data_IF_866794810427
#
_entry.id   IF_866794810427
#
_cell.length_a   1.000
_cell.length_b   1.000
_cell.length_c   1.000
_cell.angle_alpha   90.00
_cell.angle_beta   90.00
_cell.angle_gamma   90.00
#
_symmetry.space_group_name_H-M   'P 1'
#
loop_
_entity.id
_entity.type
_entity.pdbx_description
1 polymer ?
#
# COMPACT_ATOMS: atom_id res chain seq x y z
N UNK A 1 12.17 3.08 -13.60
CA UNK A 1 12.21 2.13 -12.60
C UNK A 1 11.59 0.51 -13.05
N UNK A 2 12.53 0.00 -13.53
CA UNK A 2 11.53 -1.40 -13.92
C UNK A 2 11.87 -2.31 -12.54
N UNK A 3 10.31 -3.32 -12.88
CA UNK A 3 10.58 -3.99 -11.26
C UNK A 3 9.70 -5.38 -12.07
N UNK A 4 10.01 -6.63 -11.51
CA UNK A 4 9.22 -7.53 -12.16
C UNK A 4 7.81 -7.57 -11.55
N UNK A 5 7.46 -6.36 -10.52
CA UNK A 5 6.20 -6.87 -10.62
C UNK A 5 5.03 -6.02 -11.31
N UNK A 6 3.92 -6.86 -11.72
CA UNK A 6 3.17 -6.79 -12.31
C UNK A 6 2.35 -5.45 -12.46
N UNK A 7 1.88 -5.57 -10.90
CA UNK A 7 0.37 -5.13 -10.79
C UNK A 7 0.87 -3.36 -9.69
N UNK A 8 1.02 -2.71 -10.78
CA UNK A 8 1.07 -1.01 -10.12
C UNK A 8 0.09 -0.16 -10.10
N UNK A 9 -0.81 -0.10 -9.20
CA UNK A 9 -1.87 0.45 -8.62
C UNK A 9 -1.62 1.91 -7.94
N UNK A 10 -2.34 3.07 -8.06
CA UNK A 10 -2.09 4.29 -8.29
C UNK A 10 -3.72 4.41 -7.06
N UNK A 11 -3.17 4.91 -6.23
CA UNK A 11 -4.07 5.13 -5.19
C UNK A 11 -3.74 6.29 -4.03
N UNK A 12 -4.56 6.58 -2.93
CA UNK A 12 -4.07 7.44 -1.99
C UNK A 12 -4.18 7.11 -0.53
N UNK A 13 -3.75 7.52 0.40
CA UNK A 13 -3.72 6.95 1.52
C UNK A 13 -4.42 7.22 2.28
N UNK A 14 -5.66 6.93 2.85
CA UNK A 14 -6.43 6.87 3.55
C UNK A 14 -6.34 7.09 5.06
N UNK A 15 -6.11 5.90 5.26
CA UNK A 15 -5.67 6.47 6.89
C UNK A 15 -4.21 5.16 7.25
N UNK A 16 -3.66 6.03 8.40
CA UNK A 16 -2.12 4.97 9.04
C UNK A 16 -2.37 4.67 10.72
N UNK A 17 -2.41 3.34 10.20
CA UNK A 17 -2.27 3.27 12.19
C UNK A 17 -0.79 2.72 12.02
N UNK A 18 -0.51 3.13 13.32
CA UNK A 18 0.95 3.18 13.56
C UNK A 18 1.45 2.23 15.01
N UNK A 19 1.96 0.96 14.62
CA UNK A 19 2.40 0.23 16.08
C UNK A 19 3.75 0.70 16.47
N UNK A 20 4.25 0.38 17.00
CA UNK A 20 5.91 -0.08 17.52
C UNK A 20 7.02 0.32 16.19
N UNK A 21 6.33 -1.04 15.46
CA UNK A 21 7.68 -1.66 14.24
C UNK A 21 6.61 -1.67 13.10
N UNK A 22 5.35 -1.76 13.24
CA UNK A 22 5.04 -2.39 11.98
C UNK A 22 3.66 -1.08 11.68
N UNK A 23 3.46 -0.48 11.02
CA UNK A 23 2.11 0.48 10.28
C UNK A 23 1.30 -0.38 9.49
N UNK A 24 -0.08 -0.24 9.63
CA UNK A 24 -0.75 -0.57 8.46
C UNK A 24 -1.27 0.94 7.70
N UNK A 25 -1.20 0.57 6.44
CA UNK A 25 -1.41 2.32 5.69
C UNK A 25 -2.56 1.51 4.70
N UNK A 26 -3.65 2.16 4.95
CA UNK A 26 -5.04 1.61 4.07
C UNK A 26 -5.09 2.68 2.71
N UNK A 27 -5.00 2.10 1.65
CA UNK A 27 -4.95 3.05 0.72
C UNK A 27 -6.86 2.80 -0.08
N UNK A 28 -6.70 4.43 -0.82
CA UNK A 28 -7.74 4.08 -1.60
C UNK A 28 -7.28 3.69 -3.23
N UNK A 29 -7.57 2.95 -3.71
CA UNK A 29 -7.38 2.55 -5.46
C UNK A 29 -8.79 2.48 -6.12
N UNK A 30 -8.94 3.55 -6.49
CA UNK A 30 -10.38 3.56 -7.54
C UNK A 30 -11.48 3.12 -6.69
N UNK A 31 -11.71 3.86 -5.77
CA UNK A 31 -12.55 3.27 -4.45
C UNK A 31 -12.69 2.07 -4.07
N UNK A 32 -11.62 1.51 -3.93
CA UNK A 32 -11.37 0.08 -3.35
C UNK A 32 -10.37 0.16 -2.39
N UNK A 33 -10.50 -0.82 -1.05
CA UNK A 33 -9.57 -0.48 -0.24
C UNK A 33 -8.28 -1.41 -0.21
N UNK A 34 -7.27 -1.05 -0.40
CA UNK A 34 -6.23 -1.79 -0.19
C UNK A 34 -5.50 -1.56 0.92
N UNK A 35 -4.97 -2.43 1.57
CA UNK A 35 -4.13 -2.52 2.56
C UNK A 35 -2.71 -3.18 2.68
N UNK A 36 -1.84 -2.33 3.20
CA UNK A 36 -0.73 -2.05 3.09
C UNK A 36 0.09 -2.17 4.90
N UNK A 37 0.66 -3.48 4.91
CA UNK A 37 1.77 -3.37 6.21
C UNK A 37 2.96 -3.08 5.78
N UNK A 38 3.65 -2.17 6.52
CA UNK A 38 4.97 -1.56 6.17
C UNK A 38 5.51 -1.39 7.93
N UNK A 39 7.18 -1.17 7.59
CA UNK A 39 7.71 -0.32 9.22
C UNK A 39 7.25 0.74 8.95
N UNK A 40 7.11 0.70 10.29
CA UNK A 40 6.93 2.26 10.97
C UNK A 40 8.12 3.66 10.00
N UNK A 41 9.20 2.73 10.33
CA UNK A 41 10.67 3.36 9.41
C UNK A 41 10.35 3.85 7.95
N UNK A 42 9.91 3.01 7.26
CA UNK A 42 9.66 2.81 6.07
C UNK A 42 8.17 4.14 5.34
N UNK A 43 7.05 3.74 6.86
CA UNK A 43 6.36 5.36 6.66
C UNK A 43 6.86 6.65 6.86
N UNK A 44 7.91 6.62 8.21
CA UNK A 44 8.91 8.22 7.79
C UNK A 44 9.49 8.51 6.61
N UNK A 45 10.20 7.25 5.88
CA UNK A 45 11.00 7.40 5.05
C UNK A 45 10.67 8.18 4.23
N UNK A 46 9.26 7.18 3.30
CA UNK A 46 8.30 7.61 2.61
C UNK A 46 8.03 8.97 2.42
N UNK A 47 7.65 9.59 3.83
CA UNK A 47 6.78 10.76 4.22
C UNK A 47 5.68 10.52 4.07
N UNK A 48 5.40 9.54 3.54
CA UNK A 48 3.55 9.41 4.20
C UNK A 48 2.79 9.74 4.92
N UNK A 49 1.81 10.18 4.71
CA UNK A 49 0.69 11.01 5.05
C UNK A 49 -0.86 10.67 4.93
N UNK A 50 -1.93 10.84 5.03
CA UNK A 50 -3.18 11.08 4.91
C UNK A 50 -3.78 11.66 3.64
N UNK A 51 -4.32 11.57 2.40
CA UNK A 51 -3.51 12.51 1.14
C UNK A 51 -2.45 12.40 0.18
N UNK A 52 -1.62 10.95 0.98
CA UNK A 52 -0.70 10.90 -0.50
C UNK A 52 -1.12 10.40 -1.28
N UNK A 53 0.12 10.34 -2.26
CA UNK A 53 -0.43 9.82 -3.81
C UNK A 53 0.52 8.76 -3.62
N UNK A 54 -0.22 8.07 -3.57
CA UNK A 54 1.40 6.80 -4.04
C UNK A 54 0.85 5.75 -4.75
N UNK A 55 1.86 4.91 -5.19
CA UNK A 55 1.82 3.74 -6.31
C UNK A 55 1.87 2.79 -5.43
N UNK A 56 0.78 1.60 -5.08
CA UNK A 56 0.88 0.18 -4.69
C UNK A 56 1.50 -0.73 -5.78
N UNK A 57 2.37 -1.56 -5.07
CA UNK A 57 3.52 -3.01 -6.43
C UNK A 57 3.32 -4.07 -5.30
N UNK A 58 2.40 -4.72 -6.17
CA UNK A 58 2.03 -6.16 -5.84
C UNK A 58 2.28 -6.69 -6.71
N UNK A 59 3.43 -7.97 -6.49
CA UNK A 59 4.14 -8.95 -6.91
C UNK A 59 3.12 -9.80 -7.43
N UNK A 60 2.91 -10.02 -8.92
CA UNK A 60 1.53 -11.53 -9.83
C UNK A 60 1.09 -12.84 -8.08
N UNK A 61 2.64 -13.18 -7.91
CA UNK A 61 2.58 -14.45 -7.32
C UNK A 61 1.99 -13.99 -5.65
N UNK A 62 1.79 -12.93 -5.43
CA UNK A 62 0.70 -12.61 -4.00
C UNK A 62 -0.37 -12.10 -4.13
N UNK A 63 -0.55 -12.05 -5.22
CA UNK A 63 -2.68 -11.69 -5.71
C UNK A 63 -2.66 -13.30 -5.03
N UNK A 64 -4.15 -13.28 -4.70
CA UNK A 64 -5.33 -14.61 -4.40
C UNK A 64 -6.20 -13.85 -5.32
N UNK A 65 -6.67 -14.65 -5.61
CA UNK A 65 -8.24 -14.57 -6.48
C UNK A 65 -9.27 -15.65 -6.32
N UNK A 66 -10.83 -14.92 -5.91
CA UNK A 66 -11.36 -15.77 -4.85
C UNK A 66 -12.72 -15.38 -5.66
N UNK A 67 -14.18 -16.12 -6.04
CA UNK A 67 -15.17 -15.90 -6.34
C UNK A 67 -15.75 -16.27 -5.42
N UNK A 68 -17.46 -16.34 -5.91
CA UNK A 68 -18.78 -16.57 -4.97
C UNK A 68 -19.06 -17.21 -5.29
#
# INVERSE_FOLDING_TARGET
VRLSARNQLRGTVSQIRRGEAVANVVLDVSGERLVASITVEAVDELGLSEGSEVTAVIKASDVIVAVE
#
